data_IF_274909324265
#
_entry.id   IF_274909324265
#
_cell.length_a   1.000
_cell.length_b   1.000
_cell.length_c   1.000
_cell.angle_alpha   90.00
_cell.angle_beta   90.00
_cell.angle_gamma   90.00
#
_symmetry.space_group_name_H-M   'P 1'
#
loop_
_entity.id
_entity.type
_entity.pdbx_description
1 polymer ?
#
# COMPACT_ATOMS: atom_id res chain seq x y z
N UNK A 1 -35.52 31.59 9.29
CA UNK A 1 -35.34 32.67 10.41
C UNK A 1 -33.82 32.99 10.40
N UNK A 2 -33.20 33.33 9.94
CA UNK A 2 -32.22 34.59 10.21
C UNK A 2 -30.77 34.26 10.79
N UNK A 3 -29.87 33.52 9.98
CA UNK A 3 -28.54 35.04 9.75
C UNK A 3 -28.01 35.37 10.95
N UNK A 4 -26.98 35.30 11.41
CA UNK A 4 -26.17 36.33 11.44
C UNK A 4 -24.47 35.83 11.10
N UNK A 5 -23.81 36.91 9.69
CA UNK A 5 -22.62 36.78 9.59
C UNK A 5 -21.87 37.83 10.81
N UNK A 6 -20.51 37.14 11.21
CA UNK A 6 -19.36 38.47 11.63
C UNK A 6 -18.11 38.02 10.47
N UNK A 7 -18.16 39.07 9.83
CA UNK A 7 -16.29 39.07 9.17
C UNK A 7 -15.76 40.26 9.98
N UNK A 8 -14.28 40.07 10.88
CA UNK A 8 -13.66 40.99 10.89
C UNK A 8 -12.19 40.65 9.82
N UNK A 9 -11.64 41.30 9.19
CA UNK A 9 -10.99 42.49 8.35
C UNK A 9 -9.93 43.32 9.45
N UNK A 10 -8.86 43.15 9.81
CA UNK A 10 -8.27 44.09 9.66
C UNK A 10 -6.63 44.13 9.01
N UNK A 11 -6.16 45.12 8.64
CA UNK A 11 -5.44 46.13 7.56
C UNK A 11 -4.35 46.11 8.35
N UNK A 12 -3.02 46.63 7.91
CA UNK A 12 -2.05 47.87 8.37
C UNK A 12 -0.95 47.22 9.10
N UNK A 13 0.33 47.60 8.78
CA UNK A 13 1.52 48.68 8.15
C UNK A 13 2.62 48.44 7.96
N UNK A 14 3.66 48.87 7.00
CA UNK A 14 4.43 49.13 6.51
C UNK A 14 5.30 50.53 7.35
N UNK A 15 6.43 50.14 7.67
CA UNK A 15 7.10 51.10 7.94
C UNK A 15 8.58 50.67 7.42
N UNK A 16 9.55 51.42 6.77
CA UNK A 16 10.90 51.18 6.58
C UNK A 16 11.77 52.23 7.29
N UNK A 17 12.57 52.01 8.09
CA UNK A 17 13.29 52.96 8.24
C UNK A 17 15.02 52.38 7.96
N UNK A 18 16.07 53.29 7.22
CA UNK A 18 17.30 53.00 6.71
C UNK A 18 18.38 53.54 7.66
N UNK A 19 19.41 53.47 7.07
CA UNK A 19 20.90 54.00 7.94
C UNK A 19 21.59 52.82 8.62
N UNK A 20 23.22 52.40 8.40
CA UNK A 20 23.97 53.37 7.79
C UNK A 20 25.08 52.66 7.98
N UNK A 21 26.03 52.98 6.54
CA UNK A 21 27.48 52.33 6.88
C UNK A 21 28.43 52.53 7.86
N UNK A 22 29.43 51.39 8.21
CA UNK A 22 31.07 51.58 8.60
C UNK A 22 31.61 50.55 8.01
N UNK A 23 32.73 50.73 7.55
CA UNK A 23 33.98 50.06 6.48
C UNK A 23 34.67 49.96 8.09
N UNK A 24 35.18 48.37 8.24
CA UNK A 24 36.43 48.59 8.78
C UNK A 24 37.06 47.04 8.84
N UNK A 25 38.23 47.09 7.68
CA UNK A 25 38.96 46.42 7.48
C UNK A 25 40.13 45.70 8.36
N UNK A 26 39.94 44.51 8.85
CA UNK A 26 41.65 44.02 8.96
C UNK A 26 41.90 42.46 8.90
N UNK A 27 42.44 42.80 7.97
CA UNK A 27 43.60 41.40 8.20
C UNK A 27 43.23 39.77 8.16
N UNK A 28 43.75 39.23 7.58
CA UNK A 28 44.22 37.18 7.15
C UNK A 28 44.74 37.25 8.27
N UNK A 29 44.64 35.87 8.60
CA UNK A 29 45.14 34.92 9.50
C UNK A 29 44.71 33.18 8.61
N UNK A 30 45.46 32.73 7.74
CA UNK A 30 44.89 31.40 7.75
C UNK A 30 45.24 30.69 8.85
N UNK A 31 44.25 29.61 9.03
CA UNK A 31 44.21 28.25 10.08
C UNK A 31 43.50 27.64 9.60
N UNK A 32 44.04 26.34 8.93
CA UNK A 32 43.29 25.00 8.72
C UNK A 32 42.19 24.36 9.33
N UNK A 33 41.28 24.35 9.43
CA UNK A 33 40.14 24.06 10.10
C UNK A 33 39.69 22.65 9.73
N UNK A 34 40.16 21.80 9.54
CA UNK A 34 39.70 20.18 8.72
C UNK A 34 38.41 20.44 8.79
N UNK A 35 37.45 20.16 8.03
CA UNK A 35 36.51 20.07 6.87
C UNK A 35 35.73 19.06 7.50
N UNK A 36 35.15 19.12 8.79
CA UNK A 36 33.94 17.98 9.59
C UNK A 36 32.77 18.58 9.41
N UNK A 37 32.11 18.59 8.14
CA UNK A 37 31.18 19.22 7.85
C UNK A 37 29.68 18.05 8.29
N UNK A 38 29.25 17.96 9.87
CA UNK A 38 28.24 17.39 10.21
C UNK A 38 26.76 17.81 9.39
N UNK A 39 26.72 16.81 7.99
CA UNK A 39 25.56 17.13 7.95
C UNK A 39 24.39 17.20 8.85
N UNK A 40 24.19 18.34 9.35
CA UNK A 40 22.78 18.09 10.02
C UNK A 40 21.71 18.10 8.85
N UNK A 41 21.34 16.43 8.86
CA UNK A 41 19.74 16.32 7.87
C UNK A 41 18.66 16.74 8.90
N UNK A 42 18.40 18.27 8.06
CA UNK A 42 17.13 18.44 9.20
C UNK A 42 15.52 17.25 8.68
N UNK A 43 15.47 16.55 9.48
CA UNK A 43 14.09 15.45 9.72
C UNK A 43 13.04 16.31 9.09
N UNK A 44 13.02 15.44 7.84
CA UNK A 44 11.73 15.99 6.79
C UNK A 44 10.52 14.95 7.57
N UNK A 45 9.83 16.43 8.16
CA UNK A 45 8.85 15.52 9.15
C UNK A 45 7.75 15.33 8.10
N UNK A 46 7.98 15.90 7.27
CA UNK A 46 6.62 14.93 5.93
C UNK A 46 6.97 13.70 5.57
N UNK A 47 7.98 13.02 5.64
CA UNK A 47 8.64 11.52 5.32
C UNK A 47 7.63 10.60 5.63
N UNK A 48 6.76 9.70 4.79
CA UNK A 48 5.96 9.18 4.97
C UNK A 48 6.73 7.80 5.58
N UNK A 49 6.47 6.92 6.57
CA UNK A 49 6.62 5.84 7.06
C UNK A 49 5.90 4.86 7.80
N UNK A 50 5.70 4.25 6.78
CA UNK A 50 4.47 3.42 7.30
C UNK A 50 5.07 1.76 7.14
N UNK A 51 3.80 1.06 8.04
CA UNK A 51 4.04 -0.36 8.14
C UNK A 51 2.77 -1.14 7.86
N UNK A 52 3.07 -2.68 7.06
CA UNK A 52 1.55 -3.55 7.05
C UNK A 52 1.55 -3.89 7.94
N UNK A 53 0.29 -4.09 8.23
CA UNK A 53 -0.73 -4.61 9.20
C UNK A 53 -1.66 -5.84 8.70
N UNK A 54 -1.36 -7.04 8.55
CA UNK A 54 -2.17 -7.75 7.46
C UNK A 54 -2.70 -8.72 7.67
N UNK A 55 -3.77 -9.46 7.27
CA UNK A 55 -4.44 -10.46 7.53
C UNK A 55 -3.83 -11.96 8.11
N UNK A 56 -2.70 -11.95 8.17
CA UNK A 56 -1.43 -12.77 9.14
C UNK A 56 -1.83 -12.16 10.84
N UNK A 57 -2.02 -11.07 10.84
CA UNK A 57 -2.05 -10.38 11.80
C UNK A 57 -3.41 -10.59 12.48
N UNK A 58 -4.36 -10.74 12.21
CA UNK A 58 -5.46 -10.63 12.65
C UNK A 58 -5.85 -12.10 12.82
N UNK A 59 -4.81 -13.40 11.91
CA UNK A 59 -4.99 -14.61 12.40
C UNK A 59 -4.01 -14.72 14.01
N UNK A 60 -3.05 -14.35 13.86
CA UNK A 60 -2.26 -14.04 15.42
C UNK A 60 -2.95 -13.69 16.44
N UNK A 61 -3.97 -12.22 16.12
CA UNK A 61 -4.88 -12.19 16.82
C UNK A 61 -5.63 -13.29 17.77
N UNK A 62 -5.79 -13.56 16.45
CA UNK A 62 -7.42 -14.77 17.14
C UNK A 62 -6.25 -16.50 17.46
N UNK A 63 -5.29 -16.65 17.04
CA UNK A 63 -4.17 -17.61 17.78
C UNK A 63 -4.27 -17.41 19.21
N UNK A 64 -3.75 -15.89 19.47
CA UNK A 64 -3.18 -15.61 21.01
C UNK A 64 -4.61 -15.14 21.93
N UNK A 65 -5.24 -15.02 21.32
CA UNK A 65 -7.17 -14.98 22.64
C UNK A 65 -8.26 -15.88 22.12
N UNK A 66 -8.39 -16.63 23.00
CA UNK A 66 -9.21 -17.78 23.44
C UNK A 66 -11.00 -16.78 23.40
N UNK A 67 -11.04 -15.50 24.37
CA UNK A 67 -11.84 -14.38 24.33
C UNK A 67 -11.78 -13.35 23.54
N UNK A 68 -12.49 -13.53 22.24
CA UNK A 68 -12.37 -12.08 21.07
C UNK A 68 -13.19 -11.42 20.93
N UNK A 69 -12.92 -10.03 21.70
CA UNK A 69 -14.39 -9.13 21.72
C UNK A 69 -13.44 -8.08 21.57
N UNK A 70 -14.09 -6.70 21.33
CA UNK A 70 -13.58 -5.71 21.26
C UNK A 70 -12.44 -5.04 21.84
N UNK A 71 -12.77 -5.37 23.36
CA UNK A 71 -11.09 -5.23 24.40
C UNK A 71 -10.06 -5.36 23.93
N UNK A 72 -10.36 -7.18 23.93
CA UNK A 72 -8.91 -7.78 23.26
C UNK A 72 -8.69 -7.11 21.78
N UNK A 73 -9.45 -6.98 20.93
CA UNK A 73 -8.97 -6.59 19.53
C UNK A 73 -8.58 -5.13 19.49
N UNK A 74 -8.75 -4.20 20.32
CA UNK A 74 -8.82 -2.70 20.53
C UNK A 74 -6.72 -3.05 21.50
N UNK A 75 -6.91 -3.99 22.64
CA UNK A 75 -5.17 -3.61 23.27
C UNK A 75 -4.57 -4.40 22.34
N UNK A 76 -4.74 -5.34 21.21
CA UNK A 76 -3.85 -6.06 20.51
C UNK A 76 -3.46 -5.27 19.28
N UNK A 77 -4.47 -4.75 18.91
CA UNK A 77 -4.11 -2.75 18.34
C UNK A 77 -3.05 -2.44 18.18
N UNK A 78 -3.60 -2.03 19.42
CA UNK A 78 -2.72 -0.89 20.40
C UNK A 78 -1.39 -1.14 20.43
N UNK A 79 -1.15 -2.40 20.70
CA UNK A 79 0.21 -3.25 20.73
C UNK A 79 1.16 -2.68 19.52
N UNK A 80 -0.25 -2.81 17.89
CA UNK A 80 0.64 -2.63 16.74
C UNK A 80 0.95 -1.01 16.90
N UNK A 81 -0.05 -0.44 16.93
CA UNK A 81 0.70 1.37 16.85
C UNK A 81 1.33 1.84 17.48
N UNK A 82 1.62 0.93 18.51
CA UNK A 82 2.65 1.80 19.75
C UNK A 82 4.00 1.39 19.50
N UNK A 83 4.39 0.13 18.98
CA UNK A 83 5.55 -0.60 17.83
C UNK A 83 5.89 0.26 17.08
N UNK A 84 5.00 0.72 15.95
CA UNK A 84 5.52 1.13 14.91
C UNK A 84 5.73 2.55 15.24
N UNK A 85 5.11 3.60 16.18
CA UNK A 85 5.23 4.71 16.76
C UNK A 85 6.87 4.66 17.46
N UNK A 86 6.87 3.57 18.43
CA UNK A 86 8.60 3.83 19.01
C UNK A 86 9.47 3.20 18.05
N UNK A 87 9.14 3.06 16.66
CA UNK A 87 10.48 2.76 15.98
C UNK A 87 10.74 3.94 14.85
N UNK A 88 9.82 5.17 15.26
CA UNK A 88 9.55 6.31 14.34
C UNK A 88 8.64 6.12 13.16
N UNK A 89 7.78 5.58 13.32
CA UNK A 89 6.75 5.06 12.06
C UNK A 89 5.52 6.32 12.67
N UNK A 90 4.95 6.93 10.90
CA UNK A 90 3.52 7.59 11.21
C UNK A 90 2.62 7.33 10.53
N UNK A 91 2.32 5.78 9.68
CA UNK A 91 1.40 5.36 9.26
C UNK A 91 1.30 3.99 9.70
N UNK A 92 -0.34 3.27 9.56
CA UNK A 92 -0.09 1.63 9.37
C UNK A 92 -1.24 2.05 8.56
N UNK A 93 -0.51 0.83 7.77
CA UNK A 93 -1.41 0.41 6.48
C UNK A 93 -2.17 -1.26 6.85
N UNK A 94 -3.24 -1.00 7.57
CA UNK A 94 -4.30 -2.21 7.76
C UNK A 94 -5.14 -3.20 6.70
N UNK A 95 -5.32 -4.26 6.14
CA UNK A 95 -5.83 -5.33 5.45
C UNK A 95 -7.14 -5.49 5.78
N UNK A 96 -8.46 -4.62 5.39
CA UNK A 96 -9.44 -4.84 5.79
C UNK A 96 -10.05 -5.68 4.31
N UNK A 97 -9.94 -5.63 3.57
CA UNK A 97 -10.06 -6.77 2.75
C UNK A 97 -9.56 -7.32 2.02
N UNK A 98 -9.07 -8.51 2.26
CA UNK A 98 -8.03 -9.36 1.91
C UNK A 98 -8.65 -10.59 0.70
N UNK A 99 -9.76 -10.98 0.64
CA UNK A 99 -10.31 -11.41 -0.33
C UNK A 99 -11.70 -10.75 -0.22
N UNK A 100 -12.90 -11.60 -0.70
CA UNK A 100 -14.18 -10.94 -1.51
C UNK A 100 -14.84 -11.23 0.37
N UNK A 101 -14.02 -10.69 1.50
CA UNK A 101 -15.15 -10.33 2.29
C UNK A 101 -14.32 -9.06 3.46
N UNK A 102 -14.87 -8.63 4.10
CA UNK A 102 -14.64 -6.97 4.61
C UNK A 102 -14.45 -7.54 6.44
N UNK A 103 -13.26 -6.66 6.81
CA UNK A 103 -13.09 -6.48 8.27
C UNK A 103 -13.65 -5.58 9.05
N UNK A 104 -14.86 -5.06 8.29
CA UNK A 104 -15.92 -3.52 8.66
C UNK A 104 -17.22 -3.66 8.37
N UNK A 105 -17.80 -3.30 9.24
CA UNK A 105 -19.72 -3.45 8.79
C UNK A 105 -20.02 -2.69 7.31
N UNK A 106 -20.09 -3.84 6.50
CA UNK A 106 -20.00 -3.45 4.87
C UNK A 106 -21.50 -4.01 4.57
N UNK A 107 -22.25 -3.30 3.54
CA UNK A 107 -23.64 -3.59 2.58
C UNK A 107 -23.13 -4.52 1.34
N UNK A 108 -21.66 -4.28 0.99
CA UNK A 108 -21.29 -5.39 0.17
C UNK A 108 -20.93 -6.66 -0.18
N UNK A 109 -20.18 -6.58 1.11
CA UNK A 109 -19.36 -7.88 1.48
C UNK A 109 -19.64 -8.45 2.74
N UNK A 110 -19.54 -10.12 3.24
CA UNK A 110 -19.70 -10.21 4.05
C UNK A 110 -18.46 -10.26 5.24
N UNK A 111 -18.82 -10.13 6.52
CA UNK A 111 -17.68 -10.46 7.62
C UNK A 111 -16.00 -11.52 7.07
N UNK A 112 -15.07 -11.15 7.35
CA UNK A 112 -14.15 -11.91 7.01
C UNK A 112 -14.09 -13.09 7.84
N UNK A 113 -13.47 -13.80 7.30
CA UNK A 113 -13.08 -15.31 8.34
C UNK A 113 -11.68 -15.15 8.65
N UNK A 114 -10.86 -14.33 7.94
CA UNK A 114 -9.72 -13.56 9.10
C UNK A 114 -9.77 -12.97 10.43
N UNK A 115 -10.95 -12.42 10.73
CA UNK A 115 -11.21 -11.72 11.86
C UNK A 115 -12.31 -12.80 12.84
N UNK A 116 -12.80 -13.42 11.93
CA UNK A 116 -14.44 -14.37 13.28
C UNK A 116 -14.56 -15.68 12.98
N UNK A 117 -13.09 -15.95 12.23
CA UNK A 117 -12.86 -17.75 12.04
C UNK A 117 -13.71 -18.09 10.65
N UNK A 118 -14.74 -17.60 10.38
CA UNK A 118 -15.74 -18.28 9.36
C UNK A 118 -16.54 -16.75 8.84
N UNK A 119 -16.61 -16.67 6.80
CA UNK A 119 -16.76 -15.56 6.36
C UNK A 119 -18.54 -15.31 6.97
N UNK A 120 -18.56 -14.37 6.91
CA UNK A 120 -20.19 -14.05 7.29
C UNK A 120 -20.54 -13.84 8.53
N UNK A 121 -19.80 -14.57 9.81
CA UNK A 121 -19.73 -14.64 11.41
C UNK A 121 -19.14 -13.01 11.53
N UNK A 122 -20.47 -12.61 12.51
CA UNK A 122 -20.25 -10.98 13.08
C UNK A 122 -19.44 -11.83 13.64
N UNK A 123 -17.91 -10.52 14.14
CA UNK A 123 -17.20 -10.53 14.98
C UNK A 123 -17.66 -9.51 16.69
N UNK A 124 -19.35 -9.09 16.43
CA UNK A 124 -19.86 -8.82 17.98
C UNK A 124 -18.90 -7.39 17.74
N UNK A 125 -18.17 -6.87 17.18
CA UNK A 125 -17.48 -5.34 17.32
C UNK A 125 -17.33 -4.92 15.41
N UNK A 126 -16.93 -3.63 14.85
CA UNK A 126 -16.41 -3.64 14.22
C UNK A 126 -14.74 -2.93 13.85
N UNK A 127 -14.04 -3.93 13.63
CA UNK A 127 -12.63 -4.05 13.60
C UNK A 127 -11.87 -2.49 12.96
N UNK A 128 -12.44 -1.91 12.13
CA UNK A 128 -11.60 -0.75 11.45
C UNK A 128 -11.92 0.33 12.29
N UNK A 129 -13.23 0.85 12.80
CA UNK A 129 -13.87 1.74 13.20
C UNK A 129 -12.75 1.75 15.33
N UNK A 130 -12.39 0.06 15.48
CA UNK A 130 -11.85 0.43 16.65
C UNK A 130 -9.75 0.68 15.98
N UNK A 131 -10.06 0.34 15.10
CA UNK A 131 -8.48 0.78 14.63
C UNK A 131 -8.08 2.23 13.96
N UNK A 132 -9.26 2.73 13.95
CA UNK A 132 -9.09 4.15 12.98
C UNK A 132 -8.99 4.92 14.39
N UNK A 133 -9.73 4.65 15.60
CA UNK A 133 -9.38 5.41 16.60
C UNK A 133 -8.40 5.35 17.49
N UNK A 134 -7.75 4.16 17.70
CA UNK A 134 -6.51 3.80 18.27
C UNK A 134 -5.32 4.44 17.01
N UNK A 135 -5.92 4.51 16.50
CA UNK A 135 -4.40 5.18 15.17
C UNK A 135 -4.21 6.29 15.49
N UNK A 136 -5.48 7.62 15.10
CA UNK A 136 -5.68 8.88 15.62
C UNK A 136 -5.25 8.78 17.28
N UNK A 137 -5.59 7.87 18.29
CA UNK A 137 -5.76 8.66 19.19
C UNK A 137 -4.30 8.61 20.26
N UNK A 138 -3.66 7.71 18.78
CA UNK A 138 -1.64 7.45 19.22
C UNK A 138 -0.72 8.85 18.47
N UNK A 139 -1.65 9.72 17.53
CA UNK A 139 -1.13 10.59 16.37
C UNK A 139 -0.42 9.45 15.52
N UNK A 140 -1.44 8.70 14.93
CA UNK A 140 -0.80 7.65 13.97
C UNK A 140 -1.88 7.78 12.37
N UNK A 141 -1.57 8.22 11.63
CA UNK A 141 -2.68 7.90 10.36
C UNK A 141 -2.49 6.33 10.09
N UNK A 142 -3.85 6.33 9.30
CA UNK A 142 -4.28 5.18 9.11
C UNK A 142 -4.86 4.94 7.68
N UNK A 143 -3.83 3.90 6.40
CA UNK A 143 -4.95 3.54 5.46
C UNK A 143 -5.49 2.37 5.51
N UNK A 144 -6.41 1.92 4.63
CA UNK A 144 -7.21 0.96 4.48
C UNK A 144 -6.60 0.35 3.41
N UNK A 145 -6.27 -0.78 3.42
CA UNK A 145 -5.97 -1.77 2.65
C UNK A 145 -6.57 -2.92 2.15
N UNK A 146 -7.02 -2.79 0.75
CA UNK A 146 -7.59 -3.79 -0.38
C UNK A 146 -7.20 -4.60 -1.01
N UNK A 147 -7.40 -5.80 -1.35
CA UNK A 147 -7.13 -6.62 -2.11
C UNK A 147 -8.22 -6.17 -3.71
N UNK A 148 -7.98 -5.81 -4.46
CA UNK A 148 -9.52 -5.38 -5.34
C UNK A 148 -10.22 -7.17 -5.98
N UNK A 149 -9.35 -7.85 -6.86
CA UNK A 149 -9.89 -8.65 -7.63
C UNK A 149 -9.82 -10.48 -6.60
N UNK A 150 -9.20 -10.53 -5.64
CA UNK A 150 -9.00 -11.61 -4.79
C UNK A 150 -10.62 -11.90 -4.15
N UNK A 151 -10.83 -13.17 -4.54
CA UNK A 151 -12.15 -14.06 -3.48
C UNK A 151 -12.03 -14.47 -2.42
N UNK A 152 -10.99 -16.05 -3.33
CA UNK A 152 -10.81 -17.07 -2.67
C UNK A 152 -8.88 -17.32 -2.57
N UNK A 153 -8.41 -17.98 -1.98
CA UNK A 153 -7.34 -18.79 -2.22
C UNK A 153 -7.08 -19.83 -2.03
N UNK A 154 -6.56 -21.22 -2.29
CA UNK A 154 -6.52 -22.41 -2.32
C UNK A 154 -8.01 -22.96 -2.55
N UNK A 155 -8.88 -22.24 -3.01
CA UNK A 155 -9.89 -23.43 -3.29
C UNK A 155 -10.72 -22.86 -3.97
N UNK A 156 -11.21 -23.17 -5.00
CA UNK A 156 -12.46 -22.82 -6.04
C UNK A 156 -13.43 -23.25 -5.70
N UNK A 157 -14.15 -23.74 -4.76
CA UNK A 157 -15.69 -24.02 -4.31
C UNK A 157 -16.54 -22.84 -3.41
N UNK A 158 -17.03 -22.45 -4.05
CA UNK A 158 -18.07 -21.41 -4.19
C UNK A 158 -19.28 -21.66 -3.11
N UNK A 159 -19.50 -23.08 -2.63
CA UNK A 159 -19.75 -23.23 -1.86
C UNK A 159 -19.88 -23.21 0.04
N UNK A 160 -17.95 -23.28 0.16
CA UNK A 160 -17.41 -22.42 1.10
C UNK A 160 -17.62 -21.12 1.37
N UNK A 161 -17.81 -19.88 0.31
CA UNK A 161 -18.56 -18.88 0.84
C UNK A 161 -19.35 -18.87 1.38
N UNK A 162 -19.84 -17.61 2.21
CA UNK A 162 -20.84 -17.22 2.47
C UNK A 162 -22.03 -16.39 1.94
N UNK A 163 -23.67 -17.16 2.10
CA UNK A 163 -24.57 -16.86 1.32
C UNK A 163 -24.61 -15.74 0.98
N UNK A 164 -24.09 -14.35 1.67
CA UNK A 164 -23.86 -13.06 1.68
C UNK A 164 -22.77 -12.75 0.33
N UNK A 165 -22.05 -13.54 0.41
CA UNK A 165 -20.88 -12.98 -0.57
C UNK A 165 -21.37 -12.69 -1.94
N UNK A 166 -20.98 -11.84 -2.62
CA UNK A 166 -21.19 -11.11 -4.04
C UNK A 166 -20.61 -12.42 -5.47
N UNK A 167 -19.93 -12.83 -4.92
CA UNK A 167 -18.84 -14.32 -5.78
C UNK A 167 -20.22 -15.49 -6.02
N UNK A 168 -20.31 -15.78 -4.59
CA UNK A 168 -21.56 -16.66 -4.42
C UNK A 168 -22.81 -16.76 -5.31
N UNK A 169 -23.13 -15.42 -4.83
CA UNK A 169 -24.37 -15.11 -5.68
C UNK A 169 -24.91 -14.95 -6.88
N UNK A 170 -23.61 -14.59 -7.62
CA UNK A 170 -22.99 -14.29 -8.89
C UNK A 170 -22.51 -15.68 -10.02
N UNK A 171 -21.86 -16.64 -9.02
CA UNK A 171 -21.79 -17.79 -9.61
C UNK A 171 -23.25 -18.41 -9.55
N UNK A 172 -23.67 -18.43 -8.62
CA UNK A 172 -25.44 -19.37 -9.10
C UNK A 172 -26.21 -18.97 -10.48
N UNK A 173 -26.22 -17.51 -10.46
CA UNK A 173 -26.91 -17.25 -11.84
C UNK A 173 -26.19 -16.93 -12.82
N UNK A 174 -27.27 -17.90 -13.62
CA UNK A 174 -26.52 -17.85 -15.28
C UNK A 174 -26.11 -16.81 -15.99
N UNK A 175 -26.47 -15.79 -16.18
CA UNK A 175 -26.04 -14.22 -16.42
C UNK A 175 -25.17 -13.42 -16.11
N UNK A 176 -24.23 -13.68 -14.55
CA UNK A 176 -23.78 -13.28 -13.49
C UNK A 176 -22.63 -14.21 -13.23
N UNK A 177 -22.51 -15.51 -14.07
CA UNK A 177 -21.57 -16.39 -13.32
C UNK A 177 -20.27 -16.15 -13.67
N UNK A 178 -19.58 -15.50 -14.41
CA UNK A 178 -18.74 -14.72 -15.03
C UNK A 178 -17.92 -13.72 -14.76
N UNK A 179 -18.80 -12.88 -14.29
CA UNK A 179 -18.57 -11.60 -12.78
C UNK A 179 -17.05 -12.32 -12.13
N UNK A 180 -17.45 -14.03 -11.57
CA UNK A 180 -16.00 -14.31 -10.90
C UNK A 180 -15.38 -15.65 -11.81
N UNK A 181 -14.42 -15.60 -11.61
CA UNK A 181 -13.75 -17.05 -12.36
C UNK A 181 -12.73 -17.50 -11.69
N UNK A 182 -12.94 -19.22 -11.61
CA UNK A 182 -11.85 -19.94 -10.84
C UNK A 182 -10.50 -19.76 -12.14
N UNK A 183 -8.98 -19.98 -11.31
CA UNK A 183 -7.75 -20.27 -11.70
C UNK A 183 -6.90 -20.58 -11.24
N UNK A 184 -6.00 -21.53 -11.44
CA UNK A 184 -5.20 -22.47 -10.25
C UNK A 184 -5.38 -22.40 -8.82
N UNK A 185 -6.28 -22.81 -8.93
CA UNK A 185 -7.02 -23.14 -6.97
C UNK A 185 -7.83 -22.27 -6.24
N UNK A 186 -7.83 -20.96 -7.08
CA UNK A 186 -8.16 -19.71 -6.52
C UNK A 186 -9.31 -19.16 -7.28
N UNK A 187 -10.08 -18.68 -6.46
CA UNK A 187 -11.20 -17.79 -7.38
C UNK A 187 -11.00 -16.24 -7.28
N UNK A 188 -11.41 -15.03 -8.62
CA UNK A 188 -11.16 -14.12 -8.93
C UNK A 188 -12.52 -13.15 -8.89
N UNK A 189 -12.65 -12.15 -8.30
CA UNK A 189 -13.33 -10.93 -9.63
C UNK A 189 -12.94 -10.93 -11.08
N UNK A 190 -13.72 -11.13 -12.06
CA UNK A 190 -13.64 -10.66 -13.23
C UNK A 190 -13.30 -9.24 -13.64
N UNK A 191 -11.78 -8.85 -13.67
CA UNK A 191 -11.70 -7.44 -14.17
C UNK A 191 -12.55 -6.77 -15.11
N UNK A 192 -12.83 -7.54 -16.17
CA UNK A 192 -13.49 -7.24 -17.58
C UNK A 192 -14.71 -7.01 -17.16
N UNK A 193 -15.56 -7.30 -16.17
CA UNK A 193 -16.96 -7.20 -16.11
C UNK A 193 -17.15 -5.54 -14.86
N UNK A 194 -17.90 -4.38 -15.39
CA UNK A 194 -18.33 -3.32 -14.95
C UNK A 194 -18.86 -3.60 -13.86
N UNK A 195 -20.07 -4.99 -13.46
CA UNK A 195 -20.34 -4.71 -11.87
C UNK A 195 -19.41 -5.45 -11.33
N UNK A 196 -18.11 -6.09 -11.78
CA UNK A 196 -17.42 -5.86 -10.70
C UNK A 196 -16.56 -5.00 -10.02
N UNK A 197 -16.28 -3.85 -11.33
CA UNK A 197 -15.44 -2.79 -10.97
C UNK A 197 -16.52 -1.80 -9.96
N UNK A 198 -18.05 -1.64 -10.17
CA UNK A 198 -18.72 -1.15 -9.60
C UNK A 198 -18.97 -1.34 -8.36
N UNK A 199 -19.26 -2.91 -7.82
CA UNK A 199 -18.70 -3.94 -6.37
C UNK A 199 -17.41 -2.99 -5.92
N UNK A 200 -16.21 -2.86 -6.24
CA UNK A 200 -15.24 -2.62 -5.78
C UNK A 200 -15.27 -1.04 -5.25
N UNK A 201 -15.32 0.09 -6.28
CA UNK A 201 -15.20 0.99 -6.57
C UNK A 201 -16.65 1.56 -4.89
N UNK A 202 -17.77 0.98 -4.78
CA UNK A 202 -18.67 0.71 -4.02
C UNK A 202 -18.26 0.87 -2.63
N UNK A 203 -17.73 -0.63 -2.75
CA UNK A 203 -17.10 -0.55 -1.40
C UNK A 203 -15.46 -0.31 -0.95
N UNK A 204 -15.12 0.92 -1.73
CA UNK A 204 -14.05 2.03 -1.43
C UNK A 204 -14.77 2.63 -0.87
N UNK A 205 -15.63 3.60 -1.96
CA UNK A 205 -16.68 4.75 -1.08
C UNK A 205 -17.62 4.45 0.31
N UNK A 206 -17.71 3.34 0.32
CA UNK A 206 -18.27 2.75 1.92
C UNK A 206 -17.19 3.15 3.23
N UNK A 207 -15.96 2.76 2.98
CA UNK A 207 -14.97 2.66 3.32
C UNK A 207 -14.46 4.19 3.70
N UNK A 208 -14.38 5.50 2.63
CA UNK A 208 -14.33 6.67 3.02
C UNK A 208 -15.51 7.28 3.41
N UNK A 209 -16.83 6.75 3.10
CA UNK A 209 -17.79 7.54 3.76
C UNK A 209 -17.90 7.27 5.60
N UNK A 210 -17.86 6.11 5.99
CA UNK A 210 -17.91 5.54 6.83
C UNK A 210 -16.67 5.56 8.12
N UNK A 211 -15.80 5.55 7.78
CA UNK A 211 -14.39 5.19 8.55
C UNK A 211 -13.46 6.58 8.34
N UNK A 212 -13.37 7.28 9.69
CA UNK A 212 -12.36 8.34 9.36
C UNK A 212 -10.59 7.62 9.31
N UNK A 213 -10.02 6.98 7.48
CA UNK A 213 -8.86 6.55 7.14
C UNK A 213 -8.26 8.12 6.57
N UNK A 214 -7.08 7.47 6.67
CA UNK A 214 -6.34 8.95 5.96
C UNK A 214 -6.18 8.54 4.66
N UNK A 215 -6.05 6.71 3.97
CA UNK A 215 -5.61 6.53 2.60
C UNK A 215 -6.80 5.19 2.71
N UNK A 216 -6.62 4.80 1.16
CA UNK A 216 -7.32 3.42 0.49
C UNK A 216 -5.94 3.12 0.03
N UNK A 217 -5.39 2.00 -0.13
CA UNK A 217 -4.19 1.09 -0.37
C UNK A 217 -4.66 -0.12 -1.14
N UNK A 218 -4.02 -0.07 -1.86
CA UNK A 218 -3.68 -1.54 -2.79
C UNK A 218 -2.39 -2.18 -3.18
N UNK A 219 -2.46 -3.49 -2.83
CA UNK A 219 -1.70 -4.17 -3.27
C UNK A 219 -1.10 -4.96 -4.80
N UNK A 220 -0.58 -5.29 -5.17
CA UNK A 220 0.05 -5.95 -6.34
C UNK A 220 -1.11 -6.92 -7.16
N UNK A 221 -2.04 -7.38 -6.91
CA UNK A 221 -3.08 -8.84 -6.70
C UNK A 221 -4.04 -8.27 -7.67
N UNK A 222 -3.35 -7.53 -9.27
CA UNK A 222 -4.60 -7.40 -10.35
C UNK A 222 -5.30 -8.55 -10.73
N UNK A 223 -4.74 -8.95 -11.74
CA UNK A 223 -4.88 -10.09 -12.44
C UNK A 223 -3.83 -11.46 -12.51
N UNK A 224 -4.61 -12.85 -12.45
CA UNK A 224 -3.52 -13.63 -12.06
C UNK A 224 -2.40 -13.61 -13.41
N UNK A 225 -1.19 -14.99 -12.79
CA UNK A 225 -0.13 -14.73 -14.05
C UNK A 225 -0.46 -15.81 -14.25
N UNK A 226 -0.62 -15.72 -15.87
CA UNK A 226 -0.85 -16.80 -16.94
C UNK A 226 1.04 -16.85 -17.45
N UNK A 227 0.21 -18.16 -18.68
CA UNK A 227 1.72 -18.98 -19.50
C UNK A 227 1.62 -18.64 -20.73
N UNK A 228 2.60 -18.46 -21.68
CA UNK A 228 2.65 -18.38 -22.99
C UNK A 228 1.78 -19.26 -23.56
N UNK A 229 1.43 -20.13 -23.08
CA UNK A 229 0.20 -21.17 -23.37
C UNK A 229 -1.25 -20.97 -23.53
N UNK A 230 -1.56 -20.05 -22.51
CA UNK A 230 -2.54 -19.73 -22.33
C UNK A 230 -2.62 -18.17 -22.03
N UNK A 231 -2.44 -16.97 -22.43
CA UNK A 231 -2.58 -15.71 -22.22
C UNK A 231 -3.82 -15.26 -23.44
N UNK A 232 -3.78 -16.06 -24.00
CA UNK A 232 -4.33 -15.77 -25.18
C UNK A 232 -5.82 -16.36 -25.01
N UNK A 233 -5.64 -17.42 -24.21
CA UNK A 233 -7.21 -18.26 -24.18
C UNK A 233 -8.31 -17.98 -22.80
N UNK A 234 -7.12 -17.71 -21.90
CA UNK A 234 -7.35 -18.07 -19.87
C UNK A 234 -8.28 -17.09 -19.41
N UNK A 235 -9.01 -17.29 -18.68
CA UNK A 235 -9.69 -16.62 -17.95
C UNK A 235 -10.54 -15.53 -18.40
N UNK A 236 -10.35 -14.04 -18.69
CA UNK A 236 -10.95 -13.19 -19.39
C UNK A 236 -10.96 -13.04 -20.96
N UNK A 237 -10.41 -13.81 -21.54
CA UNK A 237 -10.28 -14.15 -22.81
C UNK A 237 -11.93 -13.98 -23.82
N UNK A 238 -12.79 -14.66 -23.35
CA UNK A 238 -14.35 -14.49 -23.65
C UNK A 238 -14.44 -12.59 -23.78
N UNK A 239 -14.71 -12.42 -22.77
CA UNK A 239 -14.97 -11.07 -22.51
C UNK A 239 -14.33 -10.03 -23.72
N UNK A 240 -12.82 -10.18 -23.57
CA UNK A 240 -11.82 -9.61 -24.90
C UNK A 240 -12.21 -10.17 -25.97
N UNK A 241 -13.04 -10.99 -26.65
CA UNK A 241 -13.51 -11.39 -27.72
C UNK A 241 -14.73 -10.73 -28.47
N UNK A 242 -15.32 -10.98 -27.36
CA UNK A 242 -16.84 -9.68 -26.99
C UNK A 242 -16.46 -8.12 -26.83
N UNK A 243 -15.94 -7.56 -27.32
CA UNK A 243 -15.10 -6.24 -26.97
C UNK A 243 -14.69 -5.72 -28.21
N UNK A 244 -15.23 -4.33 -27.74
CA UNK A 244 -14.73 -3.05 -29.30
C UNK A 244 -12.88 -3.37 -29.42
N UNK A 245 -12.11 -3.45 -28.55
CA UNK A 245 -11.15 -3.52 -28.81
C UNK A 245 -10.46 -5.01 -29.56
N UNK A 246 -11.14 -5.76 -29.21
CA UNK A 246 -10.78 -7.22 -30.19
C UNK A 246 -11.68 -6.96 -31.99
N UNK A 247 -12.18 -6.47 -31.79
CA UNK A 247 -12.75 -6.08 -33.28
C UNK A 247 -12.17 -4.69 -33.85
N UNK A 248 -11.35 -3.88 -32.78
CA UNK A 248 -10.53 -2.55 -33.30
C UNK A 248 -8.85 -3.31 -33.74
N UNK A 249 -8.91 -4.96 -33.71
CA UNK A 249 -7.82 -5.32 -33.66
C UNK A 249 -6.74 -5.31 -32.42
N UNK A 250 -7.21 -4.93 -31.40
CA UNK A 250 -6.26 -4.75 -30.36
C UNK A 250 -5.83 -5.84 -29.53
N UNK A 251 -4.65 -5.91 -29.16
CA UNK A 251 -4.57 -7.20 -28.18
C UNK A 251 -4.82 -7.20 -27.28
N UNK A 252 -5.25 -8.67 -26.59
CA UNK A 252 -5.76 -9.12 -24.95
C UNK A 252 -5.11 -8.46 -24.13
N UNK A 253 -3.51 -8.03 -24.32
CA UNK A 253 -2.64 -7.55 -23.47
C UNK A 253 -2.98 -6.21 -22.65
N UNK A 254 -3.48 -5.25 -24.44
CA UNK A 254 -3.35 -4.19 -24.37
C UNK A 254 -5.13 -3.82 -23.49
N UNK A 255 -6.02 -4.87 -24.06
CA UNK A 255 -7.43 -4.90 -22.77
C UNK A 255 -7.39 -5.31 -21.81
N UNK A 256 -6.67 -5.91 -21.36
CA UNK A 256 -6.43 -6.31 -19.71
C UNK A 256 -6.05 -5.30 -18.70
N UNK A 257 -4.78 -4.32 -19.31
CA UNK A 257 -4.06 -3.25 -18.98
C UNK A 257 -5.49 -2.33 -19.08
N UNK A 258 -6.30 -1.79 -19.81
CA UNK A 258 -7.41 -0.86 -20.19
C UNK A 258 -8.62 -1.06 -18.73
N UNK A 259 -8.60 -2.50 -18.22
CA UNK A 259 -9.52 -2.99 -17.35
C UNK A 259 -8.97 -2.51 -16.13
N UNK A 260 -7.83 -2.92 -15.80
CA UNK A 260 -7.07 -2.33 -14.18
C UNK A 260 -7.01 -0.98 -14.82
N UNK A 261 -6.42 -0.19 -15.77
CA UNK A 261 -6.63 1.36 -15.63
C UNK A 261 -8.04 1.95 -15.49
N UNK A 262 -8.87 0.92 -16.23
CA UNK A 262 -10.62 2.02 -15.13
C UNK A 262 -10.88 1.51 -14.10
N UNK A 263 -10.22 0.66 -13.45
CA UNK A 263 -11.02 0.81 -11.84
C UNK A 263 -10.22 0.99 -11.52
N UNK A 264 -8.81 1.54 -11.84
CA UNK A 264 -7.76 2.31 -10.58
C UNK A 264 -8.36 3.76 -10.75
N UNK A 265 -8.95 4.68 -11.90
CA UNK A 265 -8.97 5.95 -12.03
C UNK A 265 -10.37 6.09 -11.28
N UNK A 266 -11.34 5.00 -11.48
CA UNK A 266 -12.85 4.95 -11.02
C UNK A 266 -12.40 5.13 -9.72
N UNK A 267 -11.48 4.18 -8.82
CA UNK A 267 -11.06 4.40 -7.47
C UNK A 267 -10.81 6.01 -6.82
N UNK A 268 -9.70 5.85 -7.57
CA UNK A 268 -8.80 7.67 -7.34
C UNK A 268 -10.14 8.69 -7.58
N UNK A 269 -10.47 9.10 -8.71
CA UNK A 269 -11.82 9.69 -8.83
C UNK A 269 -12.96 9.97 -7.71
N UNK A 270 -13.17 8.31 -7.07
CA UNK A 270 -14.59 8.14 -6.02
C UNK A 270 -13.83 8.25 -4.84
N UNK A 271 -12.72 8.45 -4.22
CA UNK A 271 -11.77 8.82 -3.05
C UNK A 271 -12.00 9.87 -3.31
N UNK A 272 -11.71 10.90 -3.78
CA UNK A 272 -11.12 12.50 -4.41
C UNK A 272 -13.03 13.07 -4.08
N UNK A 273 -13.98 12.36 -4.88
CA UNK A 273 -14.98 13.52 -4.86
C UNK A 273 -16.19 12.48 -3.29
N UNK A 274 -15.39 11.99 -2.63
CA UNK A 274 -16.03 12.11 -1.35
C UNK A 274 -15.08 13.39 -0.21
N UNK A 275 -13.63 12.91 -0.37
CA UNK A 275 -13.09 13.58 0.36
C UNK A 275 -11.51 14.21 -0.11
N UNK A 276 -10.94 14.84 -0.61
CA UNK A 276 -9.73 15.33 -1.06
C UNK A 276 -8.64 14.84 -0.61
N UNK A 277 -8.47 15.00 0.82
CA UNK A 277 -7.74 14.63 1.44
C UNK A 277 -7.37 13.52 1.82
N UNK A 278 -8.24 12.10 1.41
CA UNK A 278 -7.84 11.02 1.81
C UNK A 278 -6.84 10.47 0.52
N UNK A 279 -6.05 10.08 0.86
CA UNK A 279 -4.38 9.80 -0.07
C UNK A 279 -5.18 8.08 -0.67
N UNK A 280 -4.73 7.92 -2.07
CA UNK A 280 -4.88 6.41 -2.69
C UNK A 280 -3.62 6.12 -3.50
N UNK A 281 -2.97 4.67 -2.85
CA UNK A 281 -1.81 4.62 -3.63
C UNK A 281 -1.63 3.34 -3.39
N UNK A 282 -0.60 2.51 -4.53
CA UNK A 282 -1.06 1.06 -5.14
C UNK A 282 0.44 0.78 -4.43
N UNK A 283 0.45 -0.49 -3.81
CA UNK A 283 1.87 -1.10 -3.87
C UNK A 283 2.23 -2.32 -4.69
N UNK A 284 2.80 -1.93 -5.71
CA UNK A 284 3.14 -2.80 -6.92
C UNK A 284 4.36 -3.66 -6.83
N UNK A 285 4.16 -4.96 -7.36
CA UNK A 285 5.37 -5.75 -7.01
C UNK A 285 6.69 -4.94 -7.83
N UNK A 286 7.57 -5.60 -7.25
CA UNK A 286 8.82 -4.14 -7.20
C UNK A 286 9.48 -4.41 -8.61
N UNK A 287 8.95 -5.47 -9.76
CA UNK A 287 9.88 -5.69 -10.51
C UNK A 287 8.93 -4.97 -11.77
N UNK A 288 9.31 -3.98 -12.51
CA UNK A 288 8.81 -3.20 -13.24
C UNK A 288 8.51 -3.63 -14.86
N UNK A 289 9.43 -4.59 -15.33
CA UNK A 289 9.53 -5.59 -16.04
C UNK A 289 7.93 -6.59 -15.84
N UNK A 290 7.94 -7.13 -14.68
CA UNK A 290 7.16 -7.97 -14.63
C UNK A 290 5.95 -7.42 -14.78
N UNK A 291 5.53 -6.55 -13.97
CA UNK A 291 4.35 -5.79 -14.26
C UNK A 291 3.90 -5.15 -15.77
N UNK A 292 4.74 -5.05 -16.56
CA UNK A 292 4.09 -4.68 -18.00
C UNK A 292 4.21 -5.72 -18.80
N UNK A 293 4.76 -7.16 -18.02
CA UNK A 293 4.75 -8.34 -18.87
C UNK A 293 3.70 -8.51 -19.91
N UNK A 294 3.38 -9.65 -20.56
CA UNK A 294 2.12 -9.75 -21.40
C UNK A 294 1.49 -10.97 -20.61
N UNK A 295 2.03 -11.82 -19.53
CA UNK A 295 1.40 -12.76 -18.44
C UNK A 295 1.24 -12.59 -17.27
N UNK A 296 1.59 -11.17 -16.36
CA UNK A 296 0.56 -10.95 -15.43
C UNK A 296 1.30 -9.32 -14.80
N UNK A 297 -0.55 -9.44 -13.80
CA UNK A 297 -0.41 -8.35 -13.18
C UNK A 297 -1.28 -7.20 -14.41
N UNK A 298 -0.34 -6.65 -15.56
CA UNK A 298 -0.91 -5.63 -16.33
C UNK A 298 -1.26 -4.39 -15.85
N UNK A 299 0.07 -4.18 -15.13
CA UNK A 299 -0.19 -2.61 -14.31
C UNK A 299 0.51 -1.31 -15.55
N UNK A 300 -0.32 -0.39 -15.93
CA UNK A 300 0.32 0.75 -16.92
C UNK A 300 0.82 1.86 -15.75
N UNK A 301 2.14 1.42 -15.15
CA UNK A 301 3.05 2.06 -14.43
C UNK A 301 3.47 3.69 -15.29
N UNK A 302 3.55 3.45 -16.41
CA UNK A 302 4.29 4.68 -17.02
C UNK A 302 2.89 5.47 -16.99
N UNK A 303 1.34 4.96 -17.34
CA UNK A 303 0.27 5.98 -17.10
C UNK A 303 -0.19 6.66 -15.66
N UNK A 304 -0.35 5.38 -14.41
CA UNK A 304 -0.05 6.11 -13.55
C UNK A 304 0.95 7.21 -13.09
N UNK A 305 2.41 6.95 -13.28
CA UNK A 305 3.13 7.72 -12.71
C UNK A 305 3.41 9.38 -13.45
N UNK A 306 2.71 9.37 -14.62
CA UNK A 306 2.78 10.44 -15.59
C UNK A 306 1.48 11.18 -15.07
N UNK A 307 0.33 10.73 -14.66
CA UNK A 307 -0.92 11.37 -14.66
C UNK A 307 -1.54 11.34 -12.82
N UNK A 308 -2.12 12.49 -12.74
CA UNK A 308 -2.83 12.92 -11.13
C UNK A 308 -3.80 12.03 -11.11
N UNK A 309 -4.42 11.51 -12.07
CA UNK A 309 -5.55 10.93 -12.41
C UNK A 309 -5.75 9.11 -11.68
N UNK A 310 -4.45 9.02 -11.35
CA UNK A 310 -4.60 7.47 -10.81
C UNK A 310 -4.42 7.08 -9.19
N UNK A 311 -3.38 7.52 -9.32
CA UNK A 311 -2.87 7.40 -7.41
C UNK A 311 -2.19 8.93 -7.28
N UNK A 312 -2.20 8.65 -5.83
CA UNK A 312 -1.20 9.93 -5.08
C UNK A 312 0.17 9.26 -4.58
N UNK A 313 -0.16 8.04 -4.42
CA UNK A 313 1.27 7.71 -4.45
C UNK A 313 1.83 6.21 -4.93
N UNK A 314 2.93 5.34 -5.19
CA UNK A 314 3.45 4.82 -6.00
C UNK A 314 4.15 3.66 -4.53
N UNK A 315 4.09 2.39 -4.05
CA UNK A 315 4.87 1.71 -3.35
C UNK A 315 5.34 1.15 -3.86
N UNK A 316 6.48 0.64 -4.48
CA UNK A 316 6.60 -0.75 -5.19
C UNK A 316 7.10 -1.58 -3.94
N UNK A 317 7.16 -2.88 -3.96
CA UNK A 317 7.65 -4.15 -2.96
C UNK A 317 9.23 -4.50 -3.83
N UNK A 318 9.86 -3.38 -2.91
CA UNK A 318 11.25 -4.01 -3.62
C UNK A 318 12.25 -4.80 -2.56
N UNK A 319 11.75 -5.81 -2.51
CA UNK A 319 11.85 -7.04 -1.52
C UNK A 319 12.86 -8.03 -1.71
N UNK A 320 14.30 -7.18 -2.28
CA UNK A 320 15.85 -8.21 -2.56
C UNK A 320 16.34 -7.17 -2.10
N UNK A 321 18.04 -8.42 -1.65
CA UNK A 321 18.89 -7.33 -0.81
C UNK A 321 20.00 -6.70 -1.84
N UNK A 322 20.67 -5.80 -1.72
CA UNK A 322 22.20 -5.42 -2.53
C UNK A 322 22.89 -6.28 -2.98
N UNK A 323 22.47 -7.79 -2.60
CA UNK A 323 23.80 -8.88 -3.20
C UNK A 323 22.87 -9.96 -4.20
N UNK A 324 21.60 -9.14 -4.44
CA UNK A 324 20.58 -10.27 -5.61
C UNK A 324 20.95 -10.07 -6.95
N UNK A 325 21.17 -11.32 -7.46
CA UNK A 325 22.02 -11.72 -8.29
C UNK A 325 21.35 -11.26 -9.82
N UNK A 326 20.07 -10.71 -9.84
CA UNK A 326 19.13 -9.83 -10.91
C UNK A 326 18.57 -8.27 -10.63
N UNK A 327 17.98 -8.79 -9.43
CA UNK A 327 17.21 -7.40 -8.33
C UNK A 327 17.65 -7.07 -7.69
N UNK A 328 18.83 -6.65 -7.38
CA UNK A 328 19.48 -6.10 -6.24
C UNK A 328 18.72 -4.42 -6.08
N UNK A 329 18.30 -4.43 -4.84
CA UNK A 329 17.91 -3.37 -4.27
C UNK A 329 18.31 -1.79 -4.53
N UNK A 330 19.23 -1.62 -5.34
CA UNK A 330 20.03 0.08 -5.59
C UNK A 330 19.41 0.19 -7.09
N UNK A 331 19.83 -1.01 -7.71
CA UNK A 331 19.12 -0.75 -9.23
C UNK A 331 17.93 -0.61 -9.41
N UNK A 332 17.21 -1.45 -8.86
CA UNK A 332 15.39 -1.28 -8.80
C UNK A 332 14.72 -0.11 -7.93
N UNK A 333 15.53 0.57 -7.10
CA UNK A 333 15.13 1.33 -6.49
C UNK A 333 15.46 3.00 -7.60
N UNK A 334 16.51 2.93 -8.37
CA UNK A 334 17.29 3.81 -9.25
C UNK A 334 16.09 3.48 -10.59
N UNK A 335 15.89 2.51 -10.77
CA UNK A 335 14.69 2.36 -12.00
C UNK A 335 13.33 3.09 -11.30
N UNK A 336 12.92 2.66 -10.76
CA UNK A 336 11.57 3.39 -9.43
C UNK A 336 11.83 4.96 -9.82
N UNK A 337 12.86 5.24 -9.14
CA UNK A 337 13.07 6.78 -9.24
C UNK A 337 13.04 7.27 -10.78
N UNK A 338 13.96 6.62 -11.69
CA UNK A 338 13.95 7.15 -12.76
C UNK A 338 12.11 7.27 -13.68
N UNK A 339 11.76 5.83 -13.32
CA UNK A 339 10.38 5.83 -14.09
C UNK A 339 9.50 7.10 -13.56
N UNK A 340 9.51 7.81 -12.37
CA UNK A 340 8.76 8.62 -11.33
C UNK A 340 9.62 10.32 -11.86
N UNK A 341 10.15 10.69 -12.98
CA UNK A 341 10.75 11.78 -13.19
C UNK A 341 9.94 12.74 -12.79
N UNK A 342 8.91 12.96 -13.84
CA UNK A 342 7.74 13.51 -13.48
C UNK A 342 7.14 14.44 -11.86
N UNK A 343 7.37 13.76 -10.95
CA UNK A 343 7.06 14.30 -9.64
C UNK A 343 5.57 14.11 -9.67
N UNK A 344 4.58 14.01 -10.52
CA UNK A 344 3.50 13.91 -10.77
C UNK A 344 2.72 12.81 -8.74
N UNK A 345 2.95 11.76 -8.71
CA UNK A 345 3.18 10.62 -7.79
C UNK A 345 4.16 10.32 -6.84
N UNK A 346 3.71 10.30 -5.57
CA UNK A 346 4.92 9.78 -4.68
C UNK A 346 5.21 9.06 -4.92
N UNK A 347 6.90 8.68 -4.37
CA UNK A 347 7.49 7.39 -4.36
C UNK A 347 8.23 6.83 -2.94
N UNK A 348 7.01 6.26 -2.56
CA UNK A 348 7.38 5.36 -1.39
C UNK A 348 7.97 3.86 -1.46
N UNK A 349 9.16 3.66 -1.18
CA UNK A 349 9.66 2.34 -1.28
C UNK A 349 9.58 1.22 0.20
N UNK A 350 8.97 0.31 -0.39
CA UNK A 350 8.07 -1.06 0.15
C UNK A 350 9.70 -1.83 0.64
N UNK A 351 9.52 -2.13 1.70
CA UNK A 351 10.91 -3.06 2.26
C UNK A 351 10.38 -4.01 3.41
N UNK A 352 11.01 -5.00 2.89
CA UNK A 352 10.96 -7.01 2.70
C UNK A 352 11.63 -6.52 4.78
N UNK A 353 10.58 -6.24 5.74
CA UNK A 353 11.72 -7.04 7.11
C UNK A 353 11.87 -8.32 7.93
N UNK A 354 11.15 -8.75 6.96
CA UNK A 354 10.77 -10.12 6.95
C UNK A 354 11.98 -11.70 6.61
N UNK A 355 13.00 -10.88 5.76
CA UNK A 355 14.05 -11.21 5.43
C UNK A 355 15.66 -11.09 6.07
N UNK A 356 15.18 -10.29 7.02
CA UNK A 356 16.28 -9.72 7.96
C UNK A 356 16.22 -10.62 8.94
N UNK A 357 17.70 -11.78 9.05
CA UNK A 357 18.06 -12.15 9.98
C UNK A 357 17.45 -13.98 9.63
N UNK A 358 17.12 -13.84 8.36
CA UNK A 358 16.48 -15.26 7.96
C UNK A 358 17.90 -15.69 6.50
N UNK A 359 17.52 -16.58 6.31
CA UNK A 359 18.90 -17.40 5.23
C UNK A 359 17.55 -17.54 4.09
N UNK A 360 16.85 -16.17 3.81
CA UNK A 360 16.30 -16.42 2.20
C UNK A 360 17.19 -15.20 1.28
N UNK A 361 16.84 -15.88 -0.29
CA UNK A 361 17.54 -15.07 -1.12
C UNK A 361 17.55 -15.82 -2.23
N UNK A 362 18.04 -15.20 -3.09
CA UNK A 362 17.92 -15.91 -4.78
C UNK A 362 19.77 -16.76 -5.12
N UNK A 363 20.43 -15.88 -4.00
CA UNK A 363 21.64 -16.68 -4.38
C UNK A 363 22.47 -16.40 -3.34
N UNK A 364 23.66 -17.43 -2.91
CA UNK A 364 24.16 -17.46 -1.48
C UNK A 364 24.23 -16.11 -0.95
N UNK A 365 24.86 -15.10 -1.50
CA UNK A 365 25.24 -14.12 -1.54
C UNK A 365 24.05 -12.54 -0.70
N UNK A 366 23.09 -13.14 -1.46
CA UNK A 366 21.89 -12.34 -0.91
C UNK A 366 21.61 -13.03 0.38
N UNK A 367 21.18 -14.28 0.45
CA UNK A 367 20.72 -15.16 1.59
C UNK A 367 22.08 -14.91 2.72
N UNK A 368 23.37 -14.84 2.37
CA UNK A 368 24.25 -14.52 3.52
C UNK A 368 24.08 -12.90 4.01
N UNK A 369 24.08 -11.87 3.18
CA UNK A 369 23.44 -10.76 3.78
C UNK A 369 22.42 -10.80 3.97
N UNK A 370 21.43 -11.18 3.70
CA UNK A 370 20.10 -11.19 4.62
C UNK A 370 20.08 -11.57 6.08
N UNK A 371 20.80 -12.68 6.19
CA UNK A 371 21.44 -13.43 7.54
C UNK A 371 22.39 -13.01 8.36
N UNK A 372 23.18 -11.73 7.87
CA UNK A 372 24.19 -11.78 8.86
C UNK A 372 24.68 -10.28 9.07
N UNK A 373 24.20 -9.09 7.62
CA UNK A 373 23.99 -8.01 7.48
C UNK A 373 22.54 -7.15 8.39
N UNK A 374 23.50 -6.96 9.98
CA UNK A 374 22.32 -6.10 10.79
C UNK A 374 21.63 -4.91 10.48
N UNK A 375 22.38 -4.07 9.42
CA UNK A 375 22.42 -2.95 9.15
C UNK A 375 21.52 -2.78 7.39
N UNK A 376 21.37 -3.99 6.88
CA UNK A 376 20.76 -4.10 5.78
C UNK A 376 19.58 -3.03 5.83
N UNK A 377 18.45 -3.31 6.84
CA UNK A 377 17.43 -2.10 6.53
C UNK A 377 17.84 -1.01 6.70
N UNK A 378 18.67 -0.46 7.70
CA UNK A 378 19.19 0.97 7.42
C UNK A 378 20.02 1.60 6.22
N UNK A 379 20.85 0.60 5.73
CA UNK A 379 21.03 1.02 4.23
C UNK A 379 20.29 1.12 3.52
N UNK A 380 19.16 0.28 3.07
CA UNK A 380 18.24 0.38 2.18
C UNK A 380 17.03 1.62 2.46
N UNK A 381 17.36 1.84 3.36
CA UNK A 381 16.15 3.72 3.90
C UNK A 381 17.11 4.49 3.16
N UNK A 382 18.48 4.51 3.87
CA UNK A 382 19.30 5.86 3.59
C UNK A 382 19.57 5.57 2.06
N UNK A 383 19.86 4.57 1.24
CA UNK A 383 19.63 4.81 0.23
C UNK A 383 18.84 5.19 -0.99
N UNK A 384 17.67 4.87 -0.52
CA UNK A 384 16.46 5.85 -0.82
C UNK A 384 16.13 6.58 -1.25
N UNK A 385 16.15 7.24 0.55
CA UNK A 385 16.66 8.98 0.82
C UNK A 385 17.72 9.96 -0.41
N UNK A 386 18.78 8.88 -0.28
CA UNK A 386 19.92 9.61 -0.93
C UNK A 386 19.47 9.48 -2.77
N UNK A 387 18.45 8.84 -3.17
CA UNK A 387 17.61 9.09 -4.31
C UNK A 387 16.33 9.89 -4.28
N UNK A 388 15.86 10.05 -3.47
CA UNK A 388 14.70 11.05 -3.28
C UNK A 388 13.64 10.79 -3.37
N UNK A 389 13.19 9.53 -2.59
CA UNK A 389 12.19 8.58 -2.36
C UNK A 389 11.38 9.48 -1.18
N UNK A 390 10.21 9.80 -1.79
CA UNK A 390 9.06 10.27 -0.21
C UNK A 390 8.87 9.50 0.82
N UNK A 391 9.51 8.83 1.14
CA UNK A 391 8.68 7.62 2.16
C UNK A 391 9.05 6.27 2.31
N UNK A 392 8.60 5.20 3.34
CA UNK A 392 8.85 4.01 3.34
C UNK A 392 7.57 2.77 3.58
N UNK A 393 7.38 2.07 3.38
CA UNK A 393 6.56 0.93 4.00
C UNK A 393 7.12 -0.45 4.31
N UNK A 394 7.53 -0.75 5.61
CA UNK A 394 7.54 -1.69 5.86
C UNK A 394 7.07 -3.03 5.88
N UNK A 395 7.41 -4.42 5.44
CA UNK A 395 6.86 -5.68 5.54
C UNK A 395 7.33 -6.09 6.53
N UNK A 396 6.44 -6.92 7.45
CA UNK A 396 5.35 -6.56 8.47
C UNK A 396 5.30 -6.55 9.66
N UNK A 397 4.26 -6.34 10.47
CA UNK A 397 3.99 -5.48 11.60
C UNK A 397 4.70 -6.99 12.58
N UNK A 398 4.33 -8.23 12.20
CA UNK A 398 4.95 -9.54 12.87
C UNK A 398 6.58 -9.69 12.87
N UNK A 399 6.72 -9.79 11.80
CA UNK A 399 8.62 -9.23 11.48
C UNK A 399 8.77 -8.20 12.52
N UNK A 400 8.28 -6.88 12.48
CA UNK A 400 9.05 -5.37 13.29
C UNK A 400 9.05 -6.40 14.64
N UNK A 401 8.64 -7.33 15.34
CA UNK A 401 8.89 -7.70 16.44
C UNK A 401 9.16 -8.96 16.72
N UNK A 402 9.56 -9.71 15.74
CA UNK A 402 10.62 -10.99 15.96
C UNK A 402 11.67 -11.04 16.17
N UNK A 403 12.08 -11.83 17.19
CA UNK A 403 13.26 -12.36 17.36
C UNK A 403 14.42 -12.11 16.50
N UNK A 404 14.35 -12.60 15.32
CA UNK A 404 15.23 -12.90 14.13
C UNK A 404 15.81 -11.90 13.58
N UNK A 405 14.42 -10.58 13.48
CA UNK A 405 14.53 -9.38 12.33
C UNK A 405 15.28 -8.21 13.98
N UNK A 406 15.08 -8.62 15.00
CA UNK A 406 15.29 -7.82 16.35
C UNK A 406 16.79 -6.83 15.80
N UNK A 407 17.96 -7.67 15.62
CA UNK A 407 19.28 -6.67 15.21
C UNK A 407 18.98 -5.45 14.30
N UNK A 408 18.65 -5.86 12.77
CA UNK A 408 18.04 -4.88 12.14
C UNK A 408 17.01 -3.81 12.23
N UNK A 409 15.90 -4.00 12.67
CA UNK A 409 15.30 -3.37 12.77
C UNK A 409 15.71 -2.27 14.42
N UNK A 410 17.03 -2.81 15.00
CA UNK A 410 17.57 -1.74 16.05
C UNK A 410 18.05 -0.64 15.47
N UNK A 411 18.36 -1.61 14.43
CA UNK A 411 19.35 -0.04 13.43
C UNK A 411 18.38 0.26 12.58
N UNK A 412 17.10 -0.32 11.82
CA UNK A 412 16.49 0.88 11.14
C UNK A 412 16.01 1.93 12.48
N UNK A 413 15.58 1.57 13.87
CA UNK A 413 15.05 2.46 14.48
C UNK A 413 16.05 3.83 14.34
N UNK A 414 16.90 3.65 14.36
CA UNK A 414 17.94 4.77 14.14
C UNK A 414 18.38 6.08 13.57
N UNK A 415 17.44 5.50 12.22
CA UNK A 415 17.04 6.55 10.92
C UNK A 415 15.80 6.93 10.78
N UNK A 416 14.33 6.06 11.30
CA UNK A 416 13.53 6.60 11.04
C UNK A 416 13.04 7.57 11.85
N UNK A 417 13.91 7.92 13.43
CA UNK A 417 13.64 8.92 14.38
C UNK A 417 14.43 10.05 13.98
N UNK A 418 14.95 10.13 12.94
CA UNK A 418 16.06 11.66 12.67
C UNK A 418 15.15 12.07 11.24
#
# INVERSE_FOLDING_TARGET
MLMKKCKIVLTVLMTCLLLGNTFGSMAVNAAEASDTQAEQTIANTDEYKAFWFSYYDYTAYRAKYKKRNATTFKKYFTHAVKKGKSLGMNCIIVHVRPFGDAMYKSKYFPWSKCISGKQGKNPGYDPLKIMTQVAHANGMKIEAWINPYRVASGSTNYKKLSTKNPARKWHNKKKTRRNVLAYKGSLYYNPAKAQVRNLIVNGVKEIVENYDVDGIHMDDYFYPAFSSSNVNSAFDAKEYRASTMAKGKQNIVRFRREQVNMLVKAIHSAVKSIDPSVTFGISPAGNIDNLTSRYSYYVDINKWLNSSDYVDYICPQIYWGFKHPYAKFDRVTNRWMNAAKSKKVKVYIGIAVYRAGHNIGAGSAERREWRTDANILKKQVQYARKKGCDGFAFFDYQDLKSKKSAKAVKQLKKVLKY
#
